data_IF_134229852017
#
_entry.id   IF_134229852017
#
_cell.length_a   1.000
_cell.length_b   1.000
_cell.length_c   1.000
_cell.angle_alpha   90.00
_cell.angle_beta   90.00
_cell.angle_gamma   90.00
#
_symmetry.space_group_name_H-M   'P 1'
#
loop_
_entity.id
_entity.type
_entity.pdbx_description
1 polymer ?
#
# COMPACT_ATOMS: atom_id res chain seq x y z
N UNK A 1 -16.80 -5.84 -10.67
CA UNK A 1 -16.41 -4.76 -10.78
C UNK A 1 -16.67 -3.33 -9.97
N UNK A 2 -15.64 -3.00 -9.37
CA UNK A 2 -16.15 -2.26 -7.97
C UNK A 2 -16.06 -0.86 -8.17
N UNK A 3 -17.21 -0.19 -7.48
CA UNK A 3 -17.06 1.29 -8.38
C UNK A 3 -17.49 1.86 -6.70
N UNK A 4 -16.68 3.28 -6.66
CA UNK A 4 -17.40 3.83 -5.58
C UNK A 4 -18.12 5.25 -5.50
N UNK A 5 -19.61 5.41 -5.13
CA UNK A 5 -20.28 6.27 -5.36
C UNK A 5 -19.78 7.50 -3.94
N UNK A 6 -19.76 8.56 -4.56
CA UNK A 6 -18.91 9.86 -3.26
C UNK A 6 -20.01 11.01 -4.05
N UNK A 7 -20.86 11.61 -2.64
CA UNK A 7 -21.23 12.89 -3.06
C UNK A 7 -21.02 14.21 -2.59
N UNK A 8 -20.54 15.36 -3.61
CA UNK A 8 -19.78 16.75 -2.71
C UNK A 8 -20.88 17.43 -3.66
N UNK A 9 -21.04 18.42 -2.46
CA UNK A 9 -22.06 19.78 -2.52
C UNK A 9 -22.70 19.09 -3.96
N UNK A 10 -23.94 18.74 -3.15
CA UNK A 10 -25.08 18.20 -4.70
C UNK A 10 -24.58 17.64 -6.04
N UNK A 11 -23.43 17.22 -5.89
CA UNK A 11 -22.74 16.38 -7.10
C UNK A 11 -22.89 15.35 -6.81
N UNK A 12 -22.86 14.03 -8.02
CA UNK A 12 -22.87 12.45 -7.98
C UNK A 12 -21.77 12.24 -8.82
N UNK A 13 -20.71 11.72 -8.22
CA UNK A 13 -19.57 11.32 -8.96
C UNK A 13 -19.58 9.48 -8.89
N UNK A 14 -19.75 9.03 -9.66
CA UNK A 14 -18.91 7.35 -9.86
C UNK A 14 -17.27 7.45 -9.75
N UNK A 15 -16.62 7.09 -8.98
CA UNK A 15 -15.14 7.01 -9.49
C UNK A 15 -15.02 5.27 -9.74
N UNK A 16 -14.33 5.16 -10.64
CA UNK A 16 -13.45 3.56 -10.92
C UNK A 16 -12.44 3.32 -10.78
N UNK A 17 -11.43 2.27 -10.46
CA UNK A 17 -10.11 2.56 -10.17
C UNK A 17 -9.74 2.51 -11.42
N UNK A 18 -10.69 2.12 -12.70
CA UNK A 18 -9.59 2.41 -13.86
C UNK A 18 -9.80 4.33 -14.45
N UNK A 19 -10.89 4.20 -13.97
CA UNK A 19 -10.86 6.28 -14.03
C UNK A 19 -9.53 6.60 -13.52
N UNK A 20 -9.02 6.49 -12.64
CA UNK A 20 -7.76 6.54 -12.02
C UNK A 20 -6.31 6.46 -12.77
N UNK A 21 -6.62 5.26 -13.04
CA UNK A 21 -5.18 4.87 -13.70
C UNK A 21 -4.90 5.31 -15.86
N UNK A 22 -6.54 5.64 -15.93
CA UNK A 22 -6.42 6.54 -17.42
C UNK A 22 -6.01 7.41 -16.94
N UNK A 23 -6.28 8.34 -16.12
CA UNK A 23 -5.95 9.83 -15.74
C UNK A 23 -4.22 9.65 -16.02
N UNK A 24 -3.41 9.05 -15.23
CA UNK A 24 -2.49 8.69 -15.35
C UNK A 24 -1.44 8.31 -16.37
N UNK A 25 -2.35 7.54 -17.43
CA UNK A 25 -1.89 7.28 -19.00
C UNK A 25 -1.43 7.73 -20.07
N UNK A 26 -1.94 9.30 -20.10
CA UNK A 26 -1.77 10.25 -20.43
C UNK A 26 0.12 10.80 -20.81
N UNK A 27 0.94 10.46 -19.81
CA UNK A 27 2.12 10.11 -20.17
C UNK A 27 2.82 8.70 -20.57
N UNK A 28 2.87 8.78 -21.95
CA UNK A 28 2.83 7.89 -22.46
C UNK A 28 4.52 6.90 -22.61
N UNK A 29 4.24 5.69 -23.08
CA UNK A 29 5.49 4.85 -23.10
C UNK A 29 6.59 4.73 -22.11
N UNK A 30 6.15 4.09 -21.13
CA UNK A 30 7.30 2.91 -20.40
C UNK A 30 5.99 2.41 -19.04
N UNK A 31 5.47 0.97 -19.71
CA UNK A 31 4.82 0.63 -18.53
C UNK A 31 6.37 -0.04 -17.44
N UNK A 32 6.02 0.99 -16.54
CA UNK A 32 6.88 0.99 -15.34
C UNK A 32 4.80 0.44 -14.86
N UNK A 33 4.93 -0.52 -14.22
CA UNK A 33 3.74 -1.28 -13.63
C UNK A 33 3.52 -0.41 -12.39
N UNK A 34 2.73 0.69 -12.43
CA UNK A 34 1.88 1.38 -10.83
C UNK A 34 2.30 0.74 -10.05
N UNK A 35 1.93 -0.58 -9.59
CA UNK A 35 2.59 -1.63 -8.56
C UNK A 35 3.72 -1.42 -8.26
N UNK A 36 4.68 -1.13 -9.08
CA UNK A 36 6.41 -0.77 -9.48
C UNK A 36 6.48 0.36 -8.58
N UNK A 37 5.83 1.59 -8.99
CA UNK A 37 5.78 2.56 -8.67
C UNK A 37 5.67 2.74 -6.95
N UNK A 38 4.90 1.79 -6.84
CA UNK A 38 3.96 1.94 -5.59
C UNK A 38 4.68 0.97 -4.13
N UNK A 39 5.68 0.32 -4.56
CA UNK A 39 6.41 -0.55 -4.02
C UNK A 39 7.90 0.10 -3.99
N UNK A 40 8.41 0.26 -4.89
CA UNK A 40 9.64 1.37 -5.03
C UNK A 40 9.53 2.86 -4.29
N UNK A 41 8.05 3.52 -3.96
CA UNK A 41 8.37 4.73 -2.80
C UNK A 41 8.23 3.64 -1.42
N UNK A 42 7.50 2.52 -1.45
CA UNK A 42 6.95 1.90 0.29
C UNK A 42 8.77 1.64 0.27
N UNK A 43 9.48 1.15 -0.29
CA UNK A 43 10.87 0.88 -0.69
C UNK A 43 11.48 2.17 -0.16
N UNK A 44 11.96 2.85 -1.09
CA UNK A 44 12.50 4.25 -1.06
C UNK A 44 12.68 5.02 0.78
N UNK A 45 11.28 5.19 1.13
CA UNK A 45 11.32 5.48 1.77
C UNK A 45 11.30 4.88 3.00
N UNK A 46 11.30 3.82 3.69
CA UNK A 46 12.01 2.85 4.45
C UNK A 46 10.43 2.17 4.86
N UNK A 47 9.37 2.31 4.35
CA UNK A 47 8.70 1.17 4.69
C UNK A 47 8.92 -0.24 4.55
N UNK A 48 9.68 -1.07 4.28
CA UNK A 48 10.10 -1.87 3.66
C UNK A 48 11.06 -2.49 4.59
N UNK A 49 11.85 -1.33 6.04
CA UNK A 49 12.56 -1.55 6.59
C UNK A 49 11.94 -2.61 7.98
N UNK A 50 12.89 -3.17 8.82
CA UNK A 50 12.18 -4.36 10.22
C UNK A 50 11.26 -3.77 10.75
N UNK A 51 11.81 -2.43 11.01
CA UNK A 51 11.09 -1.64 11.97
C UNK A 51 9.59 -0.85 11.22
N UNK A 52 9.83 -0.42 10.38
CA UNK A 52 9.14 0.20 9.64
C UNK A 52 7.61 -1.20 9.01
N UNK A 53 8.21 -2.27 8.76
CA UNK A 53 7.07 -3.21 8.55
C UNK A 53 6.55 -3.74 9.87
N UNK A 54 7.19 -3.61 11.12
CA UNK A 54 6.75 -3.99 12.19
C UNK A 54 5.45 -3.40 12.54
N UNK A 55 5.63 -1.72 12.41
CA UNK A 55 5.00 -0.56 12.64
C UNK A 55 3.75 -0.66 11.53
N UNK A 56 3.75 -0.88 10.42
CA UNK A 56 2.87 -1.02 8.98
C UNK A 56 1.80 -2.26 9.63
N UNK A 57 2.19 -3.74 9.92
CA UNK A 57 1.91 -4.70 10.73
C UNK A 57 0.51 -4.29 11.88
N UNK A 58 1.54 -3.86 12.82
CA UNK A 58 0.48 -3.39 14.12
C UNK A 58 -0.27 -2.46 13.90
N UNK A 59 -0.46 -1.59 12.71
CA UNK A 59 -1.38 -0.71 12.68
C UNK A 59 -2.51 -1.29 11.23
N UNK A 60 -2.16 -2.08 10.22
CA UNK A 60 -3.48 -3.12 10.18
C UNK A 60 -3.78 -3.96 10.29
N UNK A 61 -3.21 -4.96 11.41
CA UNK A 61 -3.52 -6.36 12.20
C UNK A 61 -4.62 -5.54 13.07
N UNK A 62 -4.83 -4.81 13.72
CA UNK A 62 -6.61 -4.87 14.34
C UNK A 62 -7.63 -4.05 13.20
N UNK A 63 -7.34 -3.48 12.14
CA UNK A 63 -8.64 -3.45 11.02
C UNK A 63 -9.03 -4.24 10.38
N UNK A 64 -10.57 -4.55 10.44
CA UNK A 64 -11.25 -5.40 9.88
C UNK A 64 -11.79 -4.15 8.37
N UNK A 65 -11.06 -5.13 7.56
CA UNK A 65 -11.30 -4.77 5.89
C UNK A 65 -13.01 -5.27 5.37
N UNK A 66 -13.49 -4.37 5.36
CA UNK A 66 -15.02 -5.19 5.11
C UNK A 66 -15.08 -4.74 3.56
N UNK A 67 -15.81 -5.44 2.93
CA UNK A 67 -16.09 -5.32 1.54
C UNK A 67 -16.63 -4.41 0.97
N UNK A 68 -17.07 -3.36 1.78
CA UNK A 68 -18.31 -2.02 1.29
C UNK A 68 -17.29 -1.03 2.31
N UNK A 69 -15.67 -1.00 2.16
CA UNK A 69 -15.17 -0.33 3.24
C UNK A 69 -15.09 1.07 2.37
N UNK A 70 -15.18 2.42 1.94
CA UNK A 70 -15.51 3.38 1.47
C UNK A 70 -13.50 3.74 0.85
N UNK A 71 -12.98 3.95 -0.31
CA UNK A 71 -11.93 4.47 -0.55
C UNK A 71 -11.29 5.27 0.84
N UNK A 72 -11.61 6.73 0.97
CA UNK A 72 -11.26 7.80 1.99
C UNK A 72 -11.48 7.23 3.23
N UNK A 73 -12.06 5.95 3.75
CA UNK A 73 -11.19 5.41 4.97
C UNK A 73 -10.16 4.71 4.84
N UNK A 74 -9.64 4.00 3.56
CA UNK A 74 -8.90 3.60 3.46
C UNK A 74 -7.44 4.55 3.77
N UNK A 75 -7.63 5.79 2.68
CA UNK A 75 -7.01 6.66 2.96
C UNK A 75 -6.26 7.46 4.06
N UNK A 76 -7.68 7.45 4.74
CA UNK A 76 -7.38 8.11 6.20
C UNK A 76 -6.38 7.04 6.75
N UNK A 77 -6.90 5.64 6.62
CA UNK A 77 -5.60 4.55 7.80
C UNK A 77 -3.95 4.70 6.94
N UNK A 78 -3.64 4.63 5.67
CA UNK A 78 -2.84 4.84 4.99
C UNK A 78 -1.97 6.32 5.12
N UNK A 79 -2.51 7.19 5.46
CA UNK A 79 -1.93 8.68 5.89
C UNK A 79 -1.63 8.98 7.47
N UNK A 80 -2.58 7.81 8.07
CA UNK A 80 -2.28 8.01 9.71
C UNK A 80 -0.76 6.85 9.96
N UNK A 81 -1.20 5.72 8.96
CA UNK A 81 0.29 4.95 9.10
C UNK A 81 1.71 6.34 8.66
N UNK A 82 1.60 6.71 7.14
CA UNK A 82 3.04 7.16 7.39
C UNK A 82 2.87 8.67 8.05
N UNK A 83 2.26 9.07 8.86
CA UNK A 83 2.15 10.26 9.91
C UNK A 83 2.81 9.55 11.05
N UNK A 84 2.91 8.63 11.24
CA UNK A 84 3.19 7.97 12.50
C UNK A 84 5.03 7.14 12.06
N UNK A 85 5.13 6.63 11.10
CA UNK A 85 6.56 6.58 10.32
C UNK A 85 7.35 7.48 10.24
N UNK A 86 6.92 8.48 9.73
CA UNK A 86 7.52 9.72 9.53
C UNK A 86 7.54 10.58 10.96
N UNK A 87 6.73 10.74 11.95
CA UNK A 87 7.29 10.79 13.42
C UNK A 87 8.12 9.87 14.21
N UNK A 88 8.20 8.82 13.71
CA UNK A 88 9.77 8.29 14.14
C UNK A 88 10.62 8.23 13.56
N UNK A 89 10.70 9.10 12.29
CA UNK A 89 11.92 9.30 11.57
C UNK A 89 12.14 7.88 10.39
N UNK A 90 11.41 7.43 10.65
CA UNK A 90 11.49 5.92 9.36
C UNK A 90 11.00 6.09 8.56
N UNK A 91 10.26 7.73 7.80
CA UNK A 91 10.24 7.62 6.58
C UNK A 91 11.24 8.87 6.07
N UNK A 92 11.55 8.63 5.16
CA UNK A 92 12.42 9.38 4.08
C UNK A 92 11.50 9.42 2.68
N UNK A 93 10.49 10.61 2.66
CA UNK A 93 9.79 10.73 1.75
C UNK A 93 9.77 11.83 0.97
N UNK A 94 9.43 12.30 -0.14
CA UNK A 94 8.94 13.29 -0.56
C UNK A 94 7.58 13.80 -0.27
N UNK A 95 6.79 14.78 -1.22
CA UNK A 95 5.67 15.35 -0.84
C UNK A 95 4.65 14.31 -1.77
N UNK A 96 5.11 14.09 -3.12
CA UNK A 96 4.86 13.06 -3.91
C UNK A 96 4.41 11.94 -3.77
N UNK A 97 5.53 11.02 -2.79
CA UNK A 97 5.63 9.58 -2.48
C UNK A 97 4.66 9.68 -1.40
N UNK A 98 4.36 10.46 -0.59
CA UNK A 98 3.69 10.32 0.35
C UNK A 98 2.15 10.41 -0.09
N UNK A 99 1.89 11.24 -0.90
CA UNK A 99 0.72 11.44 -1.34
C UNK A 99 0.23 10.02 -2.33
N UNK A 100 1.23 9.73 -3.18
CA UNK A 100 0.99 8.12 -3.72
C UNK A 100 0.72 7.34 -3.10
N UNK A 101 1.33 7.06 -1.72
CA UNK A 101 1.16 6.08 -1.01
C UNK A 101 -0.35 6.12 -0.35
N UNK A 102 -0.34 7.23 -0.08
CA UNK A 102 -2.01 7.67 0.48
C UNK A 102 -3.12 7.39 -0.23
N UNK A 103 -3.08 7.44 -1.30
CA UNK A 103 -3.97 7.34 -2.55
C UNK A 103 -4.36 5.60 -3.07
N UNK A 104 -2.80 5.36 -3.62
CA UNK A 104 -2.60 4.13 -3.79
C UNK A 104 -2.29 2.83 -3.22
N UNK A 105 -2.15 3.16 -1.91
CA UNK A 105 -1.89 2.13 -1.04
C UNK A 105 -3.12 1.26 -0.94
N UNK A 106 -3.78 0.10 -1.79
CA UNK A 106 -4.94 -0.13 -1.78
C UNK A 106 -5.22 -1.17 -0.77
N UNK A 107 -4.08 -1.95 -0.40
CA UNK A 107 -4.50 -3.36 0.72
C UNK A 107 -4.07 -3.24 1.84
N UNK A 108 -4.15 -3.97 3.00
CA UNK A 108 -3.08 -4.17 4.01
C UNK A 108 -2.34 -5.50 3.30
N UNK A 109 -1.09 -5.69 3.71
CA UNK A 109 0.01 -6.52 3.17
C UNK A 109 -0.44 -7.74 3.77
N UNK A 110 -1.42 -8.23 4.08
CA UNK A 110 -2.22 -9.46 4.51
C UNK A 110 -1.38 -10.97 3.63
N UNK A 111 -1.19 -11.80 4.03
CA UNK A 111 -0.43 -11.82 5.48
C UNK A 111 1.11 -12.12 5.04
N UNK A 112 1.40 -10.49 5.23
CA UNK A 112 3.20 -11.02 5.48
C UNK A 112 3.07 -11.27 7.17
N UNK A 113 3.40 -12.33 7.42
CA UNK A 113 3.89 -13.09 8.47
C UNK A 113 5.39 -12.50 8.54
N UNK A 114 5.73 -11.79 9.24
CA UNK A 114 7.20 -11.30 9.99
C UNK A 114 7.71 -11.88 11.22
N UNK A 115 7.06 -13.00 12.03
CA UNK A 115 7.63 -14.05 12.20
C UNK A 115 8.86 -14.76 11.78
N UNK A 116 9.96 -14.60 12.48
CA UNK A 116 11.28 -15.15 11.93
C UNK A 116 10.77 -16.70 11.83
N UNK A 117 10.35 -17.57 10.77
CA UNK A 117 10.54 -18.38 10.31
C UNK A 117 12.17 -19.33 10.24
N UNK A 118 12.17 -20.05 11.34
CA UNK A 118 13.38 -20.86 11.39
C UNK A 118 13.32 -21.66 10.45
N UNK A 119 14.24 -21.60 9.57
CA UNK A 119 14.60 -22.95 8.33
C UNK A 119 15.78 -23.49 8.51
N UNK A 120 15.13 -24.81 8.19
CA UNK A 120 15.98 -26.33 8.53
C UNK A 120 16.64 -25.78 7.27
N UNK A 121 18.08 -26.03 7.09
CA UNK A 121 18.82 -25.65 5.80
C UNK A 121 18.67 -26.75 4.60
N UNK A 122 18.55 -28.21 5.71
CA UNK A 122 17.90 -29.49 5.09
C UNK A 122 16.98 -29.55 3.90
N UNK A 123 15.95 -28.44 4.06
CA UNK A 123 14.48 -28.92 4.05
C UNK A 123 14.73 -27.93 2.74
N UNK A 124 15.21 -26.44 2.73
CA UNK A 124 15.73 -26.03 1.69
C UNK A 124 16.00 -26.44 0.15
N UNK A 125 17.37 -27.12 -0.06
CA UNK A 125 18.24 -27.98 -0.65
C UNK A 125 17.45 -29.03 -1.53
N UNK A 126 16.25 -29.65 -0.37
CA UNK A 126 15.30 -30.59 -1.64
C UNK A 126 14.15 -30.07 -2.51
N UNK A 127 13.78 -28.63 -2.06
CA UNK A 127 12.52 -27.91 -2.75
C UNK A 127 12.92 -27.09 -3.58
N UNK A 128 14.31 -27.36 -3.51
CA UNK A 128 15.32 -26.48 -4.71
C UNK A 128 15.52 -27.34 -6.37
N UNK A 129 15.49 -28.80 -5.90
CA UNK A 129 15.79 -30.07 -6.61
C UNK A 129 14.31 -30.53 -7.23
N UNK A 130 13.20 -30.11 -7.09
CA UNK A 130 12.52 -30.30 -7.81
C UNK A 130 11.20 -30.22 -8.18
#
# INVERSE_FOLDING_TARGET
MYVDYVKRDDKHYWITPNDLLKKDAIYGSLHHSFIFTLIKALHTIGCTSSEGLEMIASKWRPIEIKDNMPRCELEDINRDILKVLSKRGLLHSTKEEFDILTRYWLYPLYPLDLGVKKMDLKKMQSEAEG
#
